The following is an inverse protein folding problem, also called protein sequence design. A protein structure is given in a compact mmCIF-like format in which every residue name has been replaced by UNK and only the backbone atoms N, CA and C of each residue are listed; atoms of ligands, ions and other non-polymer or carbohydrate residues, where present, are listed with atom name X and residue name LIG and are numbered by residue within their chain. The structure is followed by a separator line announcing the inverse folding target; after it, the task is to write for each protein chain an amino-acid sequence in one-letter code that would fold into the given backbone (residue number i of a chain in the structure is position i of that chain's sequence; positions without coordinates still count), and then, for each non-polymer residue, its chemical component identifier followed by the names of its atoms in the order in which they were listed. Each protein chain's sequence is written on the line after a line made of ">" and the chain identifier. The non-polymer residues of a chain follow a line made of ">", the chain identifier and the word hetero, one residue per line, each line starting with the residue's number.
data_IF_847592207554
#
_entry.id   IF_847592207554
#
_cell.length_a   1.000
_cell.length_b   1.000
_cell.length_c   1.000
_cell.angle_alpha   90.00
_cell.angle_beta   90.00
_cell.angle_gamma   90.00
#
_symmetry.space_group_name_H-M   'P 1'
#
loop_
_entity.id
_entity.type
_entity.pdbx_description
1 polymer ?
2 non-polymer ?
3 non-polymer ?
4 water ?
#
# COMPACT_ATOMS: atom_id res chain seq x y z
N UNK A 18 -10.95 -5.19 -31.73
CA UNK A 18 -10.12 -5.19 -30.48
C UNK A 18 -10.76 -6.01 -29.39
N UNK A 19 -9.93 -6.74 -28.65
CA UNK A 19 -10.40 -7.66 -27.64
C UNK A 19 -9.85 -7.22 -26.27
N UNK A 20 -10.76 -6.93 -25.34
CA UNK A 20 -10.42 -6.54 -23.98
C UNK A 20 -10.09 -7.78 -23.17
N UNK A 21 -9.05 -7.68 -22.34
CA UNK A 21 -8.82 -8.70 -21.34
C UNK A 21 -8.49 -8.01 -20.02
N UNK A 22 -8.83 -8.70 -18.93
CA UNK A 22 -8.50 -8.26 -17.56
C UNK A 22 -7.44 -9.19 -17.01
N UNK A 23 -6.32 -8.63 -16.56
CA UNK A 23 -5.26 -9.42 -15.99
C UNK A 23 -5.28 -9.27 -14.46
N UNK A 24 -4.97 -10.35 -13.77
CA UNK A 24 -4.87 -10.39 -12.31
C UNK A 24 -3.56 -11.02 -11.93
N UNK A 25 -2.80 -10.33 -11.10
CA UNK A 25 -1.65 -10.95 -10.50
C UNK A 25 -1.81 -10.91 -8.96
N UNK A 26 -1.62 -12.09 -8.36
CA UNK A 26 -1.83 -12.31 -6.94
C UNK A 26 -0.95 -13.40 -6.45
N UNK A 27 -0.35 -13.18 -5.28
CA UNK A 27 0.64 -14.14 -4.78
C UNK A 27 0.87 -13.91 -3.31
N UNK A 28 1.04 -15.00 -2.53
CA UNK A 28 1.52 -14.76 -1.17
C UNK A 28 2.88 -14.01 -1.12
N UNK A 29 3.60 -13.97 -2.23
CA UNK A 29 4.82 -13.14 -2.37
C UNK A 29 4.66 -11.63 -2.33
N UNK A 30 3.49 -11.13 -2.75
CA UNK A 30 3.20 -9.70 -2.86
C UNK A 30 2.70 -9.32 -1.47
N UNK A 31 3.63 -9.43 -0.54
CA UNK A 31 3.33 -9.28 0.89
C UNK A 31 4.22 -8.23 1.52
N UNK A 32 3.68 -7.58 2.55
CA UNK A 32 4.48 -6.72 3.41
C UNK A 32 4.07 -7.00 4.83
N UNK A 33 5.02 -7.50 5.61
CA UNK A 33 4.78 -7.89 6.96
C UNK A 33 5.16 -6.76 7.87
N UNK A 34 4.14 -6.11 8.42
CA UNK A 34 4.28 -4.80 9.04
C UNK A 34 3.56 -4.70 10.36
N UNK A 35 4.04 -3.77 11.20
CA UNK A 35 3.36 -3.39 12.39
C UNK A 35 2.53 -2.11 12.14
N UNK A 36 1.44 -1.95 12.88
CA UNK A 36 0.63 -0.75 12.76
C UNK A 36 -0.29 -0.63 13.97
N UNK A 37 -1.00 0.48 14.04
CA UNK A 37 -2.23 0.53 14.84
C UNK A 37 -3.12 1.63 14.23
N UNK A 38 -4.42 1.36 14.24
CA UNK A 38 -5.44 2.34 13.84
C UNK A 38 -5.67 3.34 14.95
N UNK A 39 -5.72 4.62 14.60
CA UNK A 39 -6.16 5.67 15.50
C UNK A 39 -7.00 6.64 14.71
N UNK A 40 -8.16 7.00 15.27
CA UNK A 40 -9.01 8.07 14.74
C UNK A 40 -9.71 8.75 15.91
N UNK A 41 -10.57 9.73 15.67
CA UNK A 41 -11.15 10.49 16.78
C UNK A 41 -11.97 9.57 17.66
N UNK A 42 -11.59 9.52 18.92
CA UNK A 42 -12.22 8.66 19.90
C UNK A 42 -11.82 7.19 19.96
N UNK A 43 -10.83 6.78 19.16
CA UNK A 43 -10.43 5.38 19.09
C UNK A 43 -8.94 5.22 18.85
N UNK A 44 -8.30 4.35 19.62
CA UNK A 44 -6.89 4.00 19.47
C UNK A 44 -6.95 2.48 19.71
N UNK A 45 -6.20 1.73 18.95
CA UNK A 45 -5.99 0.33 19.32
C UNK A 45 -4.56 0.06 19.63
N UNK A 46 -4.31 -1.12 20.18
CA UNK A 46 -2.97 -1.54 20.57
C UNK A 46 -2.13 -1.85 19.37
N UNK A 47 -0.81 -1.69 19.52
CA UNK A 47 0.17 -2.10 18.52
C UNK A 47 0.08 -3.57 18.18
N UNK A 48 0.05 -3.86 16.89
CA UNK A 48 0.05 -5.24 16.42
C UNK A 48 0.59 -5.25 14.99
N UNK A 49 0.33 -6.32 14.25
CA UNK A 49 0.82 -6.39 12.89
C UNK A 49 0.09 -7.42 12.10
N UNK A 50 0.48 -7.50 10.83
CA UNK A 50 -0.15 -8.30 9.79
C UNK A 50 0.84 -8.69 8.72
N UNK A 51 0.54 -9.80 8.04
CA UNK A 51 1.09 -10.11 6.76
C UNK A 51 0.14 -9.52 5.73
N UNK A 52 0.37 -8.27 5.34
CA UNK A 52 -0.47 -7.66 4.33
C UNK A 52 -0.21 -8.29 2.99
N UNK A 53 -1.26 -8.41 2.17
CA UNK A 53 -1.12 -8.95 0.83
C UNK A 53 -1.76 -8.01 -0.21
N UNK A 54 -1.17 -7.91 -1.39
CA UNK A 54 -1.60 -7.01 -2.46
C UNK A 54 -1.83 -7.83 -3.70
N UNK A 55 -2.96 -7.58 -4.34
CA UNK A 55 -3.16 -8.03 -5.71
C UNK A 55 -3.42 -6.87 -6.63
N UNK A 56 -3.09 -7.05 -7.90
CA UNK A 56 -3.30 -6.03 -8.93
C UNK A 56 -4.12 -6.60 -10.07
N UNK A 57 -5.15 -5.85 -10.44
CA UNK A 57 -6.00 -6.16 -11.59
C UNK A 57 -5.95 -4.97 -12.54
N UNK A 58 -5.95 -5.26 -13.82
CA UNK A 58 -6.00 -4.19 -14.82
C UNK A 58 -6.75 -4.66 -16.05
N UNK A 59 -7.16 -3.71 -16.89
CA UNK A 59 -7.86 -3.99 -18.14
C UNK A 59 -7.23 -3.23 -19.29
N UNK A 60 -7.16 -3.87 -20.46
CA UNK A 60 -6.72 -3.20 -21.68
C UNK A 60 -7.06 -4.10 -22.84
N UNK A 61 -6.67 -3.70 -24.03
CA UNK A 61 -6.82 -4.56 -25.21
C UNK A 61 -5.62 -5.50 -25.34
N UNK A 62 -5.86 -6.70 -25.84
CA UNK A 62 -4.76 -7.62 -26.16
C UNK A 62 -3.98 -7.01 -27.32
N UNK A 63 -2.67 -6.84 -27.16
CA UNK A 63 -1.80 -6.23 -28.17
C UNK A 63 -1.32 -7.27 -29.19
N UNK A 64 -0.64 -6.79 -30.23
CA UNK A 64 -0.17 -7.65 -31.29
C UNK A 64 0.79 -8.75 -30.85
N UNK A 65 1.44 -8.53 -29.70
CA UNK A 65 2.37 -9.53 -29.17
C UNK A 65 1.68 -10.65 -28.35
N UNK A 66 0.36 -10.55 -28.19
CA UNK A 66 -0.43 -11.54 -27.47
C UNK A 66 -0.76 -11.26 -26.01
N UNK A 67 -0.21 -10.18 -25.49
CA UNK A 67 -0.43 -9.74 -24.13
C UNK A 67 -1.17 -8.42 -24.06
N UNK A 68 -1.95 -8.22 -22.98
CA UNK A 68 -2.34 -6.84 -22.64
C UNK A 68 -1.05 -6.09 -22.26
N UNK A 69 -0.36 -6.66 -21.28
CA UNK A 69 0.93 -6.15 -20.75
C UNK A 69 1.56 -7.40 -20.10
N UNK A 70 2.87 -7.54 -20.21
CA UNK A 70 3.58 -8.68 -19.70
C UNK A 70 3.40 -8.84 -18.18
N UNK A 71 2.85 -9.99 -17.76
CA UNK A 71 2.74 -10.30 -16.33
C UNK A 71 4.05 -10.09 -15.57
N UNK A 72 5.19 -10.39 -16.20
CA UNK A 72 6.47 -10.29 -15.46
C UNK A 72 6.79 -8.85 -14.99
N UNK A 73 6.40 -7.87 -15.80
CA UNK A 73 6.57 -6.46 -15.44
C UNK A 73 5.68 -6.14 -14.26
N UNK A 74 4.42 -6.59 -14.33
CA UNK A 74 3.47 -6.36 -13.23
C UNK A 74 4.00 -6.93 -11.93
N UNK A 75 4.48 -8.17 -11.99
CA UNK A 75 4.96 -8.83 -10.80
C UNK A 75 6.17 -8.11 -10.22
N UNK A 76 7.09 -7.71 -11.09
CA UNK A 76 8.33 -7.03 -10.68
C UNK A 76 7.99 -5.76 -9.91
N UNK A 77 7.06 -4.99 -10.47
CA UNK A 77 6.70 -3.70 -9.87
C UNK A 77 5.87 -3.85 -8.60
N UNK A 78 4.94 -4.82 -8.55
CA UNK A 78 4.23 -5.10 -7.28
C UNK A 78 5.21 -5.54 -6.18
N UNK A 79 6.15 -6.43 -6.50
CA UNK A 79 7.14 -6.87 -5.51
C UNK A 79 7.96 -5.68 -5.02
N UNK A 80 8.37 -4.80 -5.93
CA UNK A 80 9.17 -3.62 -5.57
C UNK A 80 8.43 -2.73 -4.53
N UNK A 81 7.17 -2.43 -4.81
CA UNK A 81 6.35 -1.58 -3.90
C UNK A 81 6.18 -2.28 -2.58
N UNK A 82 5.82 -3.55 -2.61
CA UNK A 82 5.71 -4.34 -1.36
C UNK A 82 6.97 -4.33 -0.54
N UNK A 83 8.12 -4.47 -1.19
CA UNK A 83 9.38 -4.57 -0.49
C UNK A 83 9.69 -3.27 0.25
N UNK A 84 9.24 -2.12 -0.27
CA UNK A 84 9.49 -0.85 0.39
C UNK A 84 8.79 -0.78 1.74
N UNK A 85 7.62 -1.39 1.83
CA UNK A 85 6.84 -1.38 3.07
C UNK A 85 7.25 -2.47 4.04
N UNK A 86 7.58 -3.63 3.49
CA UNK A 86 7.81 -4.83 4.27
C UNK A 86 8.80 -4.63 5.41
N UNK A 87 8.48 -5.24 6.56
CA UNK A 87 9.40 -5.31 7.71
C UNK A 87 9.59 -3.96 8.37
N UNK A 88 8.52 -3.20 8.48
CA UNK A 88 8.51 -1.93 9.20
C UNK A 88 7.22 -1.70 9.93
N UNK A 89 7.23 -0.69 10.79
CA UNK A 89 6.05 -0.06 11.32
C UNK A 89 5.51 0.96 10.31
N UNK A 90 4.23 0.87 9.97
CA UNK A 90 3.60 1.83 9.06
C UNK A 90 3.18 3.06 9.81
N UNK A 91 3.81 4.19 9.49
CA UNK A 91 3.59 5.44 10.23
C UNK A 91 2.76 6.38 9.35
N UNK A 92 1.50 6.62 9.74
CA UNK A 92 0.67 7.52 8.96
C UNK A 92 0.96 8.94 9.28
N UNK A 93 1.69 9.57 8.38
CA UNK A 93 2.29 10.88 8.64
C UNK A 93 1.26 12.05 8.64
N UNK A 94 0.04 11.84 8.14
CA UNK A 94 -0.99 12.86 8.16
C UNK A 94 -2.13 12.67 9.18
N UNK A 95 -1.89 11.86 10.20
CA UNK A 95 -2.92 11.60 11.19
C UNK A 95 -3.22 12.85 11.99
N UNK A 96 -4.51 13.09 12.20
CA UNK A 96 -4.94 14.23 12.97
C UNK A 96 -5.12 13.89 14.45
N UNK A 97 -4.83 12.66 14.84
CA UNK A 97 -4.96 12.24 16.24
C UNK A 97 -3.68 11.70 16.84
N UNK A 98 -2.58 11.77 16.09
CA UNK A 98 -1.28 11.36 16.58
C UNK A 98 -0.35 12.54 16.55
N UNK A 99 0.46 12.69 17.61
CA UNK A 99 1.54 13.68 17.69
C UNK A 99 2.83 12.96 17.41
N UNK A 100 3.45 13.25 16.27
CA UNK A 100 4.60 12.48 15.77
C UNK A 100 5.82 13.39 15.97
N UNK A 101 6.70 13.01 16.89
CA UNK A 101 7.88 13.83 17.27
C UNK A 101 9.15 13.12 16.80
N UNK A 102 10.14 13.87 16.35
CA UNK A 102 11.47 13.34 16.09
C UNK A 102 12.32 13.52 17.32
N UNK A 103 12.81 12.45 17.91
CA UNK A 103 13.60 12.47 19.11
C UNK A 103 14.87 11.67 18.81
N UNK A 104 16.01 12.35 18.72
CA UNK A 104 17.25 11.72 18.33
C UNK A 104 17.02 10.95 17.00
N UNK A 105 17.28 9.65 16.98
CA UNK A 105 17.07 8.86 15.75
C UNK A 105 15.79 8.02 15.81
N UNK A 106 14.85 8.48 16.63
CA UNK A 106 13.54 7.82 16.80
C UNK A 106 12.39 8.72 16.43
N UNK A 107 11.25 8.07 16.15
CA UNK A 107 9.95 8.75 16.13
C UNK A 107 9.25 8.40 17.42
N UNK A 108 8.78 9.44 18.10
CA UNK A 108 7.95 9.30 19.30
C UNK A 108 6.52 9.69 18.94
N UNK A 109 5.58 8.81 19.23
CA UNK A 109 4.19 9.01 18.87
C UNK A 109 3.39 9.11 20.15
N UNK A 110 2.65 10.21 20.32
CA UNK A 110 1.80 10.40 21.47
C UNK A 110 0.35 10.45 20.99
N UNK A 111 -0.49 9.66 21.64
CA UNK A 111 -1.89 9.49 21.24
C UNK A 111 -2.82 10.42 22.04
N UNK A 112 -4.08 10.51 21.63
CA UNK A 112 -5.10 11.32 22.29
C UNK A 112 -5.30 10.91 23.75
N UNK A 113 -5.14 9.61 24.04
CA UNK A 113 -5.30 9.07 25.39
C UNK A 113 -3.98 9.16 26.20
N UNK A 114 -3.02 9.91 25.64
CA UNK A 114 -1.68 10.16 26.19
C UNK A 114 -0.74 8.95 26.17
N UNK A 115 -1.15 7.85 25.51
CA UNK A 115 -0.26 6.69 25.29
C UNK A 115 0.92 7.16 24.46
N UNK A 116 2.10 6.62 24.74
CA UNK A 116 3.34 7.00 24.06
C UNK A 116 4.03 5.77 23.51
N UNK A 117 4.56 5.91 22.28
CA UNK A 117 5.39 4.91 21.61
C UNK A 117 6.67 5.57 21.17
N UNK A 118 7.74 4.79 21.04
CA UNK A 118 8.94 5.29 20.40
C UNK A 118 9.61 4.18 19.62
N UNK A 119 9.96 4.48 18.37
CA UNK A 119 10.60 3.51 17.51
C UNK A 119 11.75 4.14 16.78
N UNK A 120 12.85 3.39 16.51
CA UNK A 120 13.83 3.94 15.63
C UNK A 120 13.22 4.39 14.29
N UNK A 121 13.65 5.53 13.78
CA UNK A 121 13.12 6.04 12.51
C UNK A 121 13.26 5.02 11.40
N UNK A 122 14.38 4.30 11.39
CA UNK A 122 14.67 3.32 10.34
C UNK A 122 13.75 2.11 10.39
N UNK A 123 13.07 1.90 11.52
CA UNK A 123 12.09 0.80 11.64
C UNK A 123 10.74 1.21 11.08
N UNK A 124 10.57 2.48 10.73
CA UNK A 124 9.30 3.00 10.29
C UNK A 124 9.33 3.37 8.80
N UNK A 125 8.16 3.23 8.18
CA UNK A 125 7.96 3.77 6.85
C UNK A 125 6.90 4.85 6.98
N UNK A 126 7.31 6.07 6.63
CA UNK A 126 6.43 7.22 6.70
C UNK A 126 5.64 7.28 5.41
N UNK A 127 4.34 7.06 5.53
CA UNK A 127 3.42 6.96 4.40
C UNK A 127 2.43 8.13 4.44
N UNK A 128 2.16 8.80 3.30
CA UNK A 128 1.31 10.00 3.26
C UNK A 128 -0.19 9.67 3.31
N UNK A 129 -0.56 9.12 4.46
CA UNK A 129 -1.91 8.72 4.76
C UNK A 129 -2.30 9.25 6.15
N UNK A 130 -3.60 9.33 6.41
CA UNK A 130 -4.11 9.80 7.67
C UNK A 130 -4.30 8.66 8.70
N UNK A 131 -4.63 7.46 8.21
CA UNK A 131 -4.86 6.28 9.06
C UNK A 131 -4.22 5.11 8.39
N UNK A 132 -3.63 4.20 9.16
CA UNK A 132 -3.15 2.96 8.58
C UNK A 132 -4.25 1.89 8.37
N UNK A 133 -5.34 2.35 7.74
CA UNK A 133 -6.41 1.44 7.39
C UNK A 133 -6.08 0.75 6.08
N UNK A 134 -6.77 -0.37 5.89
CA UNK A 134 -6.62 -1.11 4.68
C UNK A 134 -6.93 -0.30 3.43
N UNK A 135 -8.00 0.50 3.52
CA UNK A 135 -8.44 1.38 2.46
C UNK A 135 -7.40 2.41 2.08
N UNK A 136 -6.86 3.13 3.07
CA UNK A 136 -5.89 4.17 2.77
C UNK A 136 -4.53 3.59 2.32
N UNK A 137 -4.15 2.46 2.88
CA UNK A 137 -2.97 1.76 2.41
C UNK A 137 -3.15 1.35 0.95
N UNK A 138 -4.33 0.84 0.62
CA UNK A 138 -4.60 0.49 -0.77
C UNK A 138 -4.51 1.67 -1.73
N UNK A 139 -5.08 2.82 -1.38
CA UNK A 139 -4.95 4.02 -2.20
C UNK A 139 -3.49 4.39 -2.44
N UNK A 140 -2.68 4.34 -1.37
CA UNK A 140 -1.28 4.67 -1.47
C UNK A 140 -0.59 3.71 -2.44
N UNK A 141 -0.86 2.42 -2.28
CA UNK A 141 -0.20 1.40 -3.12
C UNK A 141 -0.60 1.56 -4.58
N UNK A 142 -1.87 1.81 -4.82
CA UNK A 142 -2.32 2.03 -6.20
C UNK A 142 -1.56 3.17 -6.86
N UNK A 143 -1.46 4.30 -6.15
CA UNK A 143 -0.72 5.44 -6.69
C UNK A 143 0.75 5.09 -6.95
N UNK A 144 1.37 4.41 -6.02
CA UNK A 144 2.78 4.01 -6.15
C UNK A 144 2.97 3.06 -7.31
N UNK A 145 2.02 2.15 -7.50
CA UNK A 145 2.13 1.17 -8.60
C UNK A 145 2.03 1.80 -9.96
N UNK A 146 1.11 2.75 -10.11
CA UNK A 146 0.98 3.43 -11.37
C UNK A 146 2.27 4.20 -11.66
N UNK A 147 2.85 4.82 -10.64
CA UNK A 147 4.13 5.52 -10.82
C UNK A 147 5.28 4.59 -11.22
N UNK A 148 5.34 3.43 -10.57
CA UNK A 148 6.43 2.47 -10.80
C UNK A 148 6.34 1.75 -12.13
N UNK A 149 5.13 1.37 -12.54
CA UNK A 149 4.95 0.77 -13.88
C UNK A 149 5.10 1.82 -14.97
N UNK A 150 4.65 3.04 -14.65
CA UNK A 150 4.75 4.27 -15.44
C UNK A 150 3.48 4.49 -16.26
N UNK A 151 2.83 5.63 -16.06
CA UNK A 151 1.53 5.85 -16.67
C UNK A 151 1.63 5.92 -18.20
N UNK A 152 2.63 6.63 -18.76
CA UNK A 152 2.72 6.59 -20.22
C UNK A 152 2.94 5.21 -20.79
N UNK A 153 3.74 4.38 -20.10
CA UNK A 153 3.93 3.01 -20.54
C UNK A 153 2.62 2.23 -20.50
N UNK A 154 1.85 2.40 -19.41
CA UNK A 154 0.55 1.73 -19.33
C UNK A 154 -0.33 2.14 -20.53
N UNK A 155 -0.32 3.41 -20.86
CA UNK A 155 -1.12 3.85 -21.99
C UNK A 155 -0.64 3.32 -23.34
N UNK A 156 0.67 3.15 -23.52
CA UNK A 156 1.19 2.51 -24.74
C UNK A 156 0.66 1.10 -24.92
N UNK A 157 0.39 0.42 -23.80
CA UNK A 157 -0.15 -0.95 -23.82
C UNK A 157 -1.69 -1.03 -23.88
N UNK A 158 -2.32 0.14 -23.91
CA UNK A 158 -3.79 0.28 -23.97
C UNK A 158 -4.51 0.11 -22.64
N UNK A 159 -3.76 0.04 -21.54
CA UNK A 159 -4.36 -0.17 -20.23
C UNK A 159 -5.20 1.05 -19.88
N UNK A 160 -6.46 0.81 -19.50
CA UNK A 160 -7.34 1.91 -19.09
C UNK A 160 -7.96 1.80 -17.69
N UNK A 161 -7.50 0.82 -16.92
CA UNK A 161 -8.05 0.57 -15.60
C UNK A 161 -7.03 -0.16 -14.77
N UNK A 162 -6.80 0.35 -13.54
CA UNK A 162 -5.86 -0.22 -12.58
C UNK A 162 -6.59 -0.35 -11.26
N UNK A 163 -6.40 -1.50 -10.62
CA UNK A 163 -7.14 -1.80 -9.38
C UNK A 163 -6.28 -2.62 -8.43
N UNK A 164 -6.16 -2.15 -7.20
CA UNK A 164 -5.43 -2.82 -6.16
C UNK A 164 -6.36 -3.31 -5.05
N UNK A 165 -6.10 -4.55 -4.60
CA UNK A 165 -6.74 -5.12 -3.42
C UNK A 165 -5.64 -5.32 -2.38
N UNK A 166 -5.86 -4.78 -1.19
CA UNK A 166 -4.97 -5.00 -0.03
C UNK A 166 -5.78 -5.72 1.04
N UNK A 167 -5.15 -6.73 1.64
CA UNK A 167 -5.74 -7.37 2.82
C UNK A 167 -4.83 -7.26 4.02
N UNK A 168 -5.38 -6.93 5.21
CA UNK A 168 -4.67 -7.05 6.46
C UNK A 168 -4.54 -8.53 6.78
N UNK A 169 -5.61 -9.27 6.52
CA UNK A 169 -5.66 -10.72 6.75
C UNK A 169 -6.58 -11.21 5.64
N UNK A 170 -6.49 -12.48 5.28
CA UNK A 170 -7.25 -12.83 4.06
C UNK A 170 -8.75 -12.60 4.20
N UNK A 171 -9.27 -12.60 5.43
CA UNK A 171 -10.71 -12.40 5.63
C UNK A 171 -11.23 -10.99 5.48
N UNK A 172 -10.35 -10.00 5.33
CA UNK A 172 -10.83 -8.64 5.18
C UNK A 172 -9.97 -7.83 4.22
N UNK A 173 -10.57 -7.46 3.10
CA UNK A 173 -9.83 -6.84 2.01
C UNK A 173 -10.51 -5.55 1.59
N UNK A 174 -9.70 -4.61 1.11
CA UNK A 174 -10.18 -3.38 0.51
C UNK A 174 -9.61 -3.25 -0.89
N UNK A 175 -10.48 -2.82 -1.80
CA UNK A 175 -10.16 -2.67 -3.23
C UNK A 175 -10.46 -1.25 -3.72
N UNK A 176 -9.45 -0.65 -4.39
CA UNK A 176 -9.53 0.69 -4.93
C UNK A 176 -9.07 0.67 -6.38
N UNK A 177 -9.56 1.60 -7.19
CA UNK A 177 -9.21 1.65 -8.61
C UNK A 177 -9.09 3.05 -9.13
N UNK A 178 -8.45 3.12 -10.30
CA UNK A 178 -8.34 4.34 -11.08
C UNK A 178 -8.57 4.00 -12.54
N UNK A 179 -9.38 4.82 -13.18
CA UNK A 179 -9.53 4.78 -14.63
C UNK A 179 -8.46 5.70 -15.18
N UNK A 180 -7.69 5.21 -16.15
CA UNK A 180 -6.57 5.96 -16.67
C UNK A 180 -6.66 6.07 -18.20
#
# INVERSE_FOLDING_TARGET
>A
MAHHHHHHMNPHPVEPRDQIAELLVESPLFSFNCAHFIAFKGFRETLHGHNYNVSLRLRGNIQGDGYVIDFSILKEKVRKVCKQLDHHFILPMYSDVLNIQEVNDNFKITCEDNSEYSFPKRDCVQIPIKHSSTEEIGLYILNQLIEEIDLPFLKTRSVNYMEVTVSESPSQKATVHRNI
#
